data_IF_430348841161
#
_entry.id   IF_430348841161
#
_cell.length_a   1.000
_cell.length_b   1.000
_cell.length_c   1.000
_cell.angle_alpha   90.00
_cell.angle_beta   90.00
_cell.angle_gamma   90.00
#
_symmetry.space_group_name_H-M   'P 1'
#
loop_
_entity.id
_entity.type
_entity.pdbx_description
1 polymer ?
#
# COMPACT_ATOMS: atom_id res chain seq x y z
N UNK A 1 22.05 24.71 4.80
CA UNK A 1 21.32 23.41 4.22
C UNK A 1 20.35 23.29 4.78
N UNK A 2 19.66 23.42 3.66
CA UNK A 2 17.61 23.50 3.31
C UNK A 2 17.24 22.04 3.43
N UNK A 3 16.07 21.37 4.36
CA UNK A 3 15.83 19.68 4.24
C UNK A 3 14.51 19.60 3.66
N UNK A 4 14.60 18.46 3.24
CA UNK A 4 13.51 17.79 2.79
C UNK A 4 12.54 17.49 3.69
N UNK A 5 11.29 17.14 2.92
CA UNK A 5 10.02 16.74 3.88
C UNK A 5 10.36 15.68 4.56
N UNK A 6 10.75 14.72 4.44
CA UNK A 6 11.16 13.34 5.42
C UNK A 6 11.81 14.34 6.79
N UNK A 7 13.32 14.80 6.05
CA UNK A 7 14.14 15.28 7.12
C UNK A 7 13.65 15.75 8.31
N UNK A 8 12.56 17.10 7.43
CA UNK A 8 11.86 17.93 8.40
C UNK A 8 11.34 17.35 9.78
N UNK A 9 10.37 15.96 9.39
CA UNK A 9 9.81 15.43 9.95
C UNK A 9 10.50 14.27 11.31
N UNK A 10 11.60 13.98 10.61
CA UNK A 10 12.75 13.33 11.49
C UNK A 10 13.54 14.11 12.77
N UNK A 11 13.19 15.38 12.03
CA UNK A 11 14.06 15.90 13.03
C UNK A 11 13.48 16.48 14.10
N UNK A 12 12.00 17.15 13.73
CA UNK A 12 10.97 17.40 14.68
C UNK A 12 10.88 16.27 15.48
N UNK A 13 10.78 14.96 15.41
CA UNK A 13 10.32 13.75 16.50
C UNK A 13 11.36 13.57 17.06
N UNK A 14 13.10 13.93 16.47
CA UNK A 14 14.34 14.10 17.20
C UNK A 14 14.41 15.03 18.18
N UNK A 15 13.70 15.82 18.37
CA UNK A 15 13.69 17.15 19.11
C UNK A 15 15.25 18.30 18.59
N UNK A 16 15.09 17.82 17.59
CA UNK A 16 16.74 18.30 17.10
C UNK A 16 15.84 19.61 15.84
N UNK A 17 16.74 20.94 15.50
CA UNK A 17 16.71 21.74 14.71
C UNK A 17 17.04 21.57 13.48
N UNK A 18 17.81 20.61 13.31
CA UNK A 18 17.81 20.19 11.80
C UNK A 18 18.64 18.48 11.85
N UNK A 19 18.24 18.11 10.59
CA UNK A 19 19.36 16.43 10.51
C UNK A 19 19.74 16.77 9.35
N UNK A 20 20.91 15.28 8.89
CA UNK A 20 21.14 15.44 7.75
C UNK A 20 21.49 14.13 7.20
N UNK A 21 21.37 13.55 5.82
CA UNK A 21 21.42 12.64 5.16
C UNK A 21 22.72 11.81 6.06
N UNK A 22 22.17 10.56 6.33
CA UNK A 22 23.55 9.27 6.85
C UNK A 22 23.39 9.87 8.38
N UNK A 23 22.99 10.52 9.14
CA UNK A 23 22.79 10.93 10.36
C UNK A 23 22.27 10.24 11.26
N UNK A 24 22.76 8.83 12.36
CA UNK A 24 21.79 8.54 13.10
C UNK A 24 20.87 9.06 14.11
N UNK A 25 19.80 8.95 14.08
CA UNK A 25 18.92 9.72 15.41
C UNK A 25 18.15 8.38 15.92
N UNK A 26 17.62 9.10 17.03
CA UNK A 26 16.55 8.59 18.16
C UNK A 26 15.38 9.10 18.02
N UNK A 27 14.11 8.80 17.54
CA UNK A 27 12.91 9.73 17.52
C UNK A 27 12.20 9.08 18.14
N UNK A 28 10.78 9.84 18.42
CA UNK A 28 9.68 9.38 19.17
C UNK A 28 8.62 9.20 17.90
N UNK A 29 7.94 7.94 18.44
CA UNK A 29 7.36 7.57 17.52
C UNK A 29 5.42 7.80 18.14
N UNK A 30 4.80 8.31 16.74
CA UNK A 30 3.34 9.11 17.08
C UNK A 30 2.35 7.61 16.50
N UNK A 31 2.88 6.89 15.62
CA UNK A 31 2.02 5.37 15.87
C UNK A 31 2.91 4.00 15.60
N UNK A 32 2.62 2.96 16.08
CA UNK A 32 3.08 1.61 15.82
C UNK A 32 2.06 0.54 14.81
N UNK A 33 1.99 -0.13 13.96
CA UNK A 33 1.43 -0.92 13.44
C UNK A 33 2.10 -2.39 13.39
N UNK A 34 1.06 -3.42 13.75
CA UNK A 34 1.17 -5.10 13.40
C UNK A 34 -0.22 -5.53 12.83
N UNK A 35 0.19 -6.58 12.24
CA UNK A 35 -1.15 -7.39 11.57
C UNK A 35 -1.17 -9.11 12.32
N UNK A 36 -2.09 -9.78 11.81
CA UNK A 36 -1.77 -11.50 12.45
C UNK A 36 -1.00 -12.21 12.06
N UNK A 37 0.16 -11.71 11.47
CA UNK A 37 0.99 -12.38 11.26
C UNK A 37 2.72 -11.84 11.76
N UNK A 38 2.55 -10.57 12.04
CA UNK A 38 3.85 -10.00 12.45
C UNK A 38 3.78 -9.73 13.99
N UNK A 39 2.15 -9.07 14.36
CA UNK A 39 1.79 -8.94 15.78
C UNK A 39 2.14 -10.03 16.71
N UNK A 40 2.33 -11.15 16.65
CA UNK A 40 2.54 -12.32 17.59
C UNK A 40 3.72 -12.66 17.40
N UNK A 41 4.82 -11.90 16.24
CA UNK A 41 6.45 -12.36 16.64
C UNK A 41 6.91 -11.05 17.32
N UNK A 42 6.63 -9.79 17.02
CA UNK A 42 6.69 -8.60 17.96
C UNK A 42 6.42 -8.58 19.26
N UNK A 43 5.27 -9.30 19.43
CA UNK A 43 4.78 -9.49 21.33
C UNK A 43 5.36 -10.23 21.70
N UNK A 44 5.75 -11.60 20.98
CA UNK A 44 7.10 -12.97 21.73
C UNK A 44 8.21 -11.91 22.02
N UNK A 45 9.07 -11.27 21.05
CA UNK A 45 10.25 -10.50 21.42
C UNK A 45 10.29 -9.33 22.12
N UNK A 46 8.89 -8.83 22.63
CA UNK A 46 9.18 -7.61 23.54
C UNK A 46 8.60 -8.66 24.86
N UNK A 47 7.92 -9.63 25.25
CA UNK A 47 8.25 -10.70 26.39
C UNK A 47 9.41 -11.35 26.50
N UNK A 48 10.33 -11.20 25.58
CA UNK A 48 11.42 -12.48 25.59
C UNK A 48 12.48 -11.33 26.18
N UNK A 49 12.22 -9.64 25.83
CA UNK A 49 12.76 -8.59 25.94
C UNK A 49 12.58 -8.25 27.66
N UNK A 50 11.84 -8.77 28.34
CA UNK A 50 11.22 -8.37 29.73
C UNK A 50 10.42 -7.17 29.56
N UNK A 51 9.67 -6.73 28.40
CA UNK A 51 8.94 -5.69 28.91
C UNK A 51 7.63 -5.90 28.70
N UNK A 52 7.00 -5.45 30.10
CA UNK A 52 6.08 -5.65 30.35
C UNK A 52 4.59 -4.20 30.64
N UNK A 53 5.13 -4.12 29.89
CA UNK A 53 3.93 -2.71 29.37
C UNK A 53 4.01 -2.17 27.93
N UNK A 54 3.11 -1.42 27.37
CA UNK A 54 3.49 -0.58 26.35
C UNK A 54 3.80 0.75 26.18
N UNK A 55 4.09 1.24 26.01
CA UNK A 55 4.53 2.56 25.81
C UNK A 55 3.08 3.78 25.72
N UNK A 56 2.34 3.64 24.83
CA UNK A 56 0.91 4.33 24.78
C UNK A 56 0.21 3.14 24.21
N UNK A 57 -0.93 2.87 25.28
CA UNK A 57 -2.06 1.73 24.45
C UNK A 57 -3.07 2.47 22.87
N UNK A 58 -2.91 3.61 23.28
CA UNK A 58 -3.67 4.44 21.96
C UNK A 58 -2.94 4.71 20.35
N UNK A 59 -1.24 4.69 20.82
CA UNK A 59 -0.82 4.71 19.78
C UNK A 59 0.40 3.58 19.03
N UNK A 60 -0.75 2.67 19.33
CA UNK A 60 -0.73 0.90 18.93
C UNK A 60 -1.75 0.92 18.07
N UNK A 61 -1.85 0.15 17.18
CA UNK A 61 -2.54 -0.26 15.79
C UNK A 61 -2.30 -2.00 15.71
N UNK A 62 -3.20 -2.90 15.78
CA UNK A 62 -3.26 -4.15 15.34
C UNK A 62 -4.45 -4.62 14.85
N UNK A 63 -4.00 -5.05 13.62
CA UNK A 63 -5.39 -5.25 12.06
C UNK A 63 -5.24 -6.42 12.19
N UNK A 64 -6.27 -7.57 12.39
CA UNK A 64 -6.57 -8.93 11.76
C UNK A 64 -6.71 -9.07 10.26
N UNK A 65 -5.92 -8.47 8.96
CA UNK A 65 -6.08 -8.94 7.57
C UNK A 65 -6.12 -9.48 7.19
N UNK A 66 -4.40 -10.26 7.44
CA UNK A 66 -3.94 -11.10 6.58
C UNK A 66 -4.27 -12.55 6.41
N UNK A 67 -5.06 -13.35 7.52
CA UNK A 67 -5.65 -14.35 7.62
C UNK A 67 -6.78 -14.86 7.96
N UNK A 68 -7.57 -13.28 8.29
CA UNK A 68 -9.06 -13.25 9.08
C UNK A 68 -9.66 -13.08 7.98
N UNK A 69 -11.16 -13.84 7.42
CA UNK A 69 -11.64 -15.06 8.92
C UNK A 69 -10.54 -16.28 9.06
N UNK A 70 -10.13 -16.64 9.25
CA UNK A 70 -8.86 -17.61 9.64
C UNK A 70 -9.50 -18.88 9.12
N UNK A 71 -7.95 -19.02 8.05
CA UNK A 71 -8.22 -19.82 7.05
C UNK A 71 -7.62 -21.36 7.29
N UNK A 72 -7.06 -21.45 8.84
CA UNK A 72 -6.42 -22.72 9.51
C UNK A 72 -6.47 -22.55 10.95
N UNK A 73 -5.94 -23.51 11.96
CA UNK A 73 -6.00 -23.10 13.35
C UNK A 73 -4.38 -22.60 13.39
N UNK A 74 -3.77 -22.86 12.73
CA UNK A 74 -2.18 -21.80 13.21
C UNK A 74 -2.34 -20.01 13.18
N UNK A 75 -3.30 -19.90 11.95
CA UNK A 75 -4.18 -18.65 11.82
C UNK A 75 -4.91 -18.20 13.14
N UNK A 76 -5.79 -19.05 13.31
CA UNK A 76 -6.86 -18.67 14.86
C UNK A 76 -6.27 -18.55 16.26
N UNK A 77 -4.68 -19.38 15.92
CA UNK A 77 -3.89 -19.05 17.48
C UNK A 77 -2.99 -17.71 17.30
N UNK A 78 -2.60 -17.41 15.81
CA UNK A 78 -1.86 -16.01 15.75
C UNK A 78 -3.05 -14.68 16.75
N UNK A 79 -4.22 -14.92 15.66
CA UNK A 79 -4.96 -13.97 15.81
C UNK A 79 -5.39 -14.04 17.60
N UNK A 80 -5.40 -15.23 18.23
CA UNK A 80 -5.86 -15.20 19.56
C UNK A 80 -4.61 -14.46 20.22
N UNK A 81 -3.52 -15.06 19.67
CA UNK A 81 -2.11 -14.28 20.36
C UNK A 81 -2.36 -12.57 20.31
N UNK A 82 -3.12 -11.98 19.70
CA UNK A 82 -3.45 -10.64 18.94
C UNK A 82 -4.37 -10.12 20.07
N UNK A 83 -5.44 -10.75 20.34
CA UNK A 83 -6.26 -10.48 21.15
C UNK A 83 -6.16 -10.89 22.76
N UNK A 84 -5.50 -11.33 23.03
CA UNK A 84 -5.17 -11.53 23.83
C UNK A 84 -3.97 -10.44 24.85
N UNK A 85 -2.98 -10.08 23.58
CA UNK A 85 -2.06 -8.92 24.00
C UNK A 85 -3.05 -7.36 23.93
N UNK A 86 -4.12 -7.37 23.22
CA UNK A 86 -4.60 -6.40 23.19
C UNK A 86 -5.64 -6.30 24.19
N UNK A 87 -6.19 -7.00 24.93
CA UNK A 87 -6.38 -7.27 26.31
C UNK A 87 -5.67 -6.98 27.18
N UNK A 88 -5.16 -7.30 27.59
CA UNK A 88 -3.62 -7.40 28.71
C UNK A 88 -3.32 -5.83 28.39
N UNK A 89 -3.10 -5.37 27.80
CA UNK A 89 -2.37 -3.73 27.68
C UNK A 89 -3.58 -2.84 26.87
N UNK A 90 -4.95 -3.14 27.12
CA UNK A 90 -5.73 -2.31 26.56
C UNK A 90 -5.71 -1.24 25.56
N UNK A 91 -5.11 -2.25 24.28
CA UNK A 91 -4.82 -1.47 22.84
C UNK A 91 -6.78 -1.10 22.33
N UNK A 92 -6.35 0.49 22.31
CA UNK A 92 -7.57 0.87 21.60
C UNK A 92 -8.05 1.17 20.20
N UNK A 93 -6.70 0.73 19.63
CA UNK A 93 -6.69 0.37 18.12
C UNK A 93 -6.29 -1.24 17.57
N UNK A 94 -6.85 -1.48 17.97
CA UNK A 94 -7.23 -3.52 17.49
C UNK A 94 -8.46 -3.42 16.66
N UNK A 95 -8.43 -4.11 15.80
CA UNK A 95 -9.12 -3.94 13.98
C UNK A 95 -9.32 -5.94 13.83
N UNK A 96 -10.36 -6.63 14.77
CA UNK A 96 -10.84 -7.72 14.19
C UNK A 96 -12.12 -7.80 13.31
N UNK A 97 -12.28 -9.18 12.85
CA UNK A 97 -13.59 -9.23 12.21
C UNK A 97 -14.66 -8.51 12.20
N UNK A 98 -15.10 -8.07 10.98
CA UNK A 98 -16.42 -7.22 11.71
C UNK A 98 -16.20 -5.64 11.91
N UNK A 99 -14.71 -5.23 12.13
CA UNK A 99 -14.44 -3.78 12.25
C UNK A 99 -13.04 -4.00 11.15
N UNK A 100 -12.41 -5.27 10.94
CA UNK A 100 -11.45 -4.95 9.78
C UNK A 100 -11.53 -4.27 8.68
N UNK A 101 -10.45 -4.41 7.88
CA UNK A 101 -10.20 -3.72 6.57
C UNK A 101 -8.57 -3.96 6.68
N UNK A 102 -7.72 -3.71 5.35
CA UNK A 102 -6.56 -4.08 5.18
C UNK A 102 -5.64 -3.15 5.91
N UNK A 103 -5.08 -3.30 6.42
CA UNK A 103 -4.29 -2.14 7.29
C UNK A 103 -3.62 -0.72 6.91
N UNK A 104 -3.15 -1.09 5.71
CA UNK A 104 -2.83 0.16 4.92
C UNK A 104 -3.33 1.16 4.25
N UNK A 105 -4.96 0.51 3.90
CA UNK A 105 -6.18 1.41 3.69
C UNK A 105 -6.92 1.81 5.04
N UNK A 106 -7.25 0.80 5.79
CA UNK A 106 -8.06 1.32 7.25
C UNK A 106 -7.20 2.31 8.41
N UNK A 107 -5.95 2.25 8.32
CA UNK A 107 -5.42 3.28 9.10
C UNK A 107 -5.73 4.71 8.81
N UNK A 108 -5.90 5.11 7.47
CA UNK A 108 -5.93 6.38 7.04
C UNK A 108 -7.52 6.45 7.19
N UNK A 109 -8.53 5.50 6.53
CA UNK A 109 -9.86 5.96 6.78
C UNK A 109 -10.24 6.17 8.23
N UNK A 110 -9.68 5.65 9.60
CA UNK A 110 -9.65 5.61 10.48
C UNK A 110 -9.25 7.30 11.13
N UNK A 111 -8.48 7.80 10.44
CA UNK A 111 -7.68 9.03 10.78
C UNK A 111 -6.52 9.28 11.88
N UNK A 112 -6.30 7.54 11.78
CA UNK A 112 -5.20 6.68 12.48
C UNK A 112 -3.68 7.67 12.30
N UNK A 113 -3.84 7.65 11.19
CA UNK A 113 -2.79 8.49 9.94
C UNK A 113 -2.86 9.89 9.69
N UNK A 114 -1.94 10.49 9.62
CA UNK A 114 -2.42 11.90 9.69
C UNK A 114 -0.79 12.76 9.31
N UNK A 115 -1.01 14.28 8.25
CA UNK A 115 0.46 14.95 8.08
C UNK A 115 1.55 15.09 9.14
N UNK A 116 2.54 14.93 8.91
CA UNK A 116 4.24 15.08 9.96
C UNK A 116 3.70 13.76 11.09
N UNK A 117 3.01 12.67 10.67
CA UNK A 117 3.70 11.76 11.91
C UNK A 117 4.57 11.33 11.40
N UNK A 118 5.51 10.61 12.50
CA UNK A 118 6.19 8.94 12.05
C UNK A 118 5.20 7.75 12.82
N UNK A 119 5.54 7.16 11.52
CA UNK A 119 5.04 5.63 11.97
C UNK A 119 5.74 4.60 11.23
N UNK A 120 6.13 3.86 11.96
CA UNK A 120 6.31 2.10 12.02
C UNK A 120 5.95 1.11 12.03
N UNK A 121 5.83 0.43 11.62
CA UNK A 121 4.95 -1.01 10.87
C UNK A 121 5.92 -2.51 11.23
N UNK A 122 4.95 -3.28 11.22
CA UNK A 122 5.95 -4.46 11.07
C UNK A 122 5.50 -5.04 9.21
N UNK A 123 5.14 -4.33 8.97
CA UNK A 123 5.03 -4.76 7.62
C UNK A 123 5.42 -3.97 6.16
N UNK A 124 5.82 -4.20 5.55
CA UNK A 124 6.52 -3.44 4.33
C UNK A 124 6.24 -2.21 3.60
N UNK A 125 4.51 -2.51 3.45
CA UNK A 125 3.85 -1.21 2.98
C UNK A 125 3.33 -0.11 3.47
N UNK A 126 4.19 -0.20 4.84
CA UNK A 126 3.65 0.90 6.46
C UNK A 126 4.38 2.43 5.28
N UNK A 127 5.17 2.07 4.36
CA UNK A 127 5.42 3.37 3.56
C UNK A 127 3.78 4.36 2.94
N UNK A 128 2.96 3.78 2.74
CA UNK A 128 1.85 3.86 2.09
C UNK A 128 1.37 5.33 2.56
N UNK A 129 1.76 5.34 3.91
CA UNK A 129 0.68 6.78 4.35
C UNK A 129 2.14 8.12 4.41
N UNK A 130 3.02 7.84 3.94
CA UNK A 130 3.43 9.35 2.94
C UNK A 130 2.48 9.69 1.93
N UNK A 131 1.39 9.36 1.79
CA UNK A 131 0.18 9.84 0.62
C UNK A 131 -0.28 10.78 1.42
N UNK A 132 -0.66 11.07 2.66
CA UNK A 132 -0.98 12.12 3.42
C UNK A 132 0.51 12.86 4.07
N UNK A 133 1.37 12.67 4.35
CA UNK A 133 2.42 13.63 4.32
C UNK A 133 3.64 13.13 5.55
N UNK A 134 3.05 12.50 6.02
CA UNK A 134 3.86 11.43 6.99
C UNK A 134 5.19 10.78 6.73
N UNK A 135 5.83 10.89 7.49
CA UNK A 135 7.20 9.62 7.24
C UNK A 135 6.65 8.25 8.10
N UNK A 136 6.62 7.57 6.84
CA UNK A 136 6.29 5.85 7.67
C UNK A 136 7.02 5.14 6.73
N UNK A 137 7.47 3.65 7.29
CA UNK A 137 8.03 2.70 6.84
C UNK A 137 7.87 1.60 7.55
N UNK A 138 8.55 0.67 6.81
CA UNK A 138 8.76 -1.06 7.38
C UNK A 138 9.77 -1.31 8.19
N UNK A 139 9.66 -2.01 8.97
CA UNK A 139 10.58 -2.13 10.19
C UNK A 139 10.67 -3.62 10.67
N UNK A 140 11.59 -4.12 11.33
CA UNK A 140 11.33 -5.91 11.73
C UNK A 140 10.82 -5.75 13.14
N UNK A 141 9.90 -6.94 12.69
CA UNK A 141 9.27 -7.21 14.15
C UNK A 141 9.75 -6.87 15.57
N UNK A 142 10.84 -6.82 15.63
CA UNK A 142 12.06 -7.04 16.79
C UNK A 142 12.10 -5.32 17.02
N UNK A 143 12.19 -4.32 15.96
CA UNK A 143 12.21 -3.11 15.92
C UNK A 143 11.21 -2.69 16.14
N UNK A 144 9.93 -2.87 15.63
CA UNK A 144 8.62 -2.64 16.22
C UNK A 144 8.17 -3.13 18.04
N UNK A 145 8.76 -4.30 18.22
CA UNK A 145 8.45 -4.77 20.00
C UNK A 145 9.31 -3.52 20.64
N UNK A 146 10.51 -3.16 20.32
CA UNK A 146 10.83 -2.45 20.61
C UNK A 146 10.19 -0.64 20.97
N UNK A 147 9.75 -0.10 19.55
CA UNK A 147 8.67 0.74 19.45
C UNK A 147 7.38 1.13 20.11
N UNK A 148 6.98 -0.22 20.33
CA UNK A 148 5.73 -0.54 21.38
C UNK A 148 6.14 -0.53 22.51
N UNK A 149 7.10 -0.95 22.99
CA UNK A 149 7.47 -0.75 24.48
C UNK A 149 7.97 0.70 25.09
N UNK A 150 9.03 1.66 24.42
CA UNK A 150 9.37 2.68 24.60
C UNK A 150 9.01 3.82 23.57
N UNK A 151 7.99 3.50 22.82
CA UNK A 151 7.57 4.73 21.93
C UNK A 151 8.58 5.42 20.90
N UNK A 152 9.89 4.79 20.60
CA UNK A 152 10.92 5.79 20.26
C UNK A 152 11.69 4.39 19.06
N UNK A 153 12.23 4.97 18.40
CA UNK A 153 13.14 3.74 17.51
C UNK A 153 14.27 5.36 16.93
N UNK A 154 15.22 4.25 16.18
CA UNK A 154 16.76 4.96 16.03
C UNK A 154 16.78 4.99 14.22
N UNK A 155 16.75 6.02 13.59
CA UNK A 155 16.74 6.20 12.02
C UNK A 155 18.19 6.19 11.97
N UNK A 156 18.65 5.86 10.83
CA UNK A 156 20.01 6.72 9.74
C UNK A 156 18.53 7.37 8.66
N UNK A 157 18.93 8.87 9.01
CA UNK A 157 18.18 9.79 8.02
C UNK A 157 18.58 9.30 6.13
N UNK A 158 17.43 9.08 5.82
CA UNK A 158 17.78 8.96 4.67
C UNK A 158 17.65 10.22 3.37
N UNK A 159 18.99 10.06 2.21
CA UNK A 159 18.86 11.03 1.34
C UNK A 159 17.71 10.51 0.44
N UNK A 160 17.47 11.43 0.06
CA UNK A 160 16.22 11.56 -1.07
C UNK A 160 16.65 11.80 -2.35
N UNK A 161 15.39 11.02 -3.27
CA UNK A 161 15.44 11.23 -4.46
C UNK A 161 13.82 12.12 -5.13
N UNK A 162 13.93 13.29 -6.07
CA UNK A 162 13.22 13.92 -5.72
C UNK A 162 12.06 13.94 -7.64
N UNK A 163 10.91 13.59 -7.39
CA UNK A 163 10.12 13.44 -8.61
C UNK A 163 9.32 14.14 -9.24
N UNK A 164 9.64 14.68 -9.95
CA UNK A 164 8.54 15.70 -10.63
C UNK A 164 7.60 15.94 -11.35
N UNK A 165 6.49 15.39 -11.04
CA UNK A 165 5.18 15.38 -12.10
C UNK A 165 5.05 16.52 -12.46
N UNK A 166 4.79 15.86 -13.98
CA UNK A 166 4.39 17.46 -14.81
C UNK A 166 3.07 16.75 -15.56
N UNK A 167 2.45 17.45 -16.29
CA UNK A 167 0.83 16.94 -16.99
C UNK A 167 -0.27 16.84 -16.30
N UNK A 168 -1.12 15.47 -16.76
CA UNK A 168 -1.92 14.63 -16.42
C UNK A 168 -2.13 13.15 -16.94
N UNK A 169 -2.57 12.51 -16.06
CA UNK A 169 -2.73 11.01 -16.11
C UNK A 169 -3.87 11.56 -17.76
N UNK A 170 -3.34 10.15 -18.61
CA UNK A 170 -4.06 9.48 -19.72
C UNK A 170 -5.74 8.86 -19.21
N UNK A 171 -6.77 8.46 -19.86
CA UNK A 171 -8.01 7.76 -19.61
C UNK A 171 -7.11 6.25 -19.30
N UNK A 172 -7.66 5.55 -18.61
CA UNK A 172 -7.09 4.54 -18.01
C UNK A 172 -5.55 4.42 -17.36
N UNK A 173 -5.13 5.68 -17.04
CA UNK A 173 -3.89 5.25 -16.59
C UNK A 173 -3.96 5.81 -14.72
N UNK A 174 -3.39 5.22 -14.21
CA UNK A 174 -3.90 5.52 -12.76
C UNK A 174 -2.31 5.88 -12.11
N UNK A 175 -2.57 6.02 -10.57
CA UNK A 175 -1.76 5.75 -9.83
C UNK A 175 -0.31 4.24 -9.72
N UNK A 176 -1.52 3.61 -10.23
CA UNK A 176 -0.44 2.01 -10.28
C UNK A 176 0.62 1.98 -11.67
N UNK A 177 -0.32 2.82 -12.54
CA UNK A 177 1.02 2.83 -13.95
C UNK A 177 2.06 3.79 -13.48
N UNK A 178 2.17 5.00 -12.94
CA UNK A 178 2.81 5.91 -12.39
C UNK A 178 3.60 5.21 -11.66
N UNK A 179 3.67 4.48 -10.57
CA UNK A 179 4.75 3.62 -9.44
C UNK A 179 5.63 2.78 -10.32
N UNK A 180 4.44 1.78 -11.36
CA UNK A 180 4.90 0.91 -12.11
C UNK A 180 5.81 1.39 -12.95
N UNK A 181 5.95 2.40 -14.17
CA UNK A 181 6.74 3.27 -14.58
C UNK A 181 8.15 3.75 -14.17
N UNK A 182 7.95 3.68 -12.74
CA UNK A 182 9.10 4.50 -12.02
C UNK A 182 10.26 3.32 -12.04
N UNK A 183 9.16 2.58 -11.22
CA UNK A 183 10.24 0.82 -10.74
C UNK A 183 10.84 0.57 -11.71
N UNK A 184 10.04 0.22 -13.27
CA UNK A 184 10.68 -0.05 -14.52
C UNK A 184 11.91 1.26 -15.05
N UNK A 185 12.02 1.87 -14.15
CA UNK A 185 12.63 2.98 -14.77
C UNK A 185 14.06 3.11 -13.95
N UNK A 186 13.93 2.67 -12.69
CA UNK A 186 15.02 3.33 -11.66
C UNK A 186 15.70 1.62 -11.01
N UNK A 187 14.97 0.83 -11.38
CA UNK A 187 15.22 -0.86 -10.91
C UNK A 187 14.58 -0.51 -9.48
N UNK A 188 14.56 -2.30 -8.71
CA UNK A 188 14.19 -2.38 -7.84
C UNK A 188 14.75 -2.25 -6.55
N UNK A 189 16.16 -1.57 -6.82
CA UNK A 189 16.97 -1.19 -5.79
C UNK A 189 17.39 0.63 -5.81
N UNK A 190 16.89 1.01 -6.89
CA UNK A 190 17.05 1.90 -7.43
C UNK A 190 17.12 3.45 -6.61
N UNK A 191 16.14 3.11 -5.35
CA UNK A 191 15.69 3.70 -3.98
C UNK A 191 16.13 3.48 -2.96
N UNK A 192 17.05 2.38 -2.92
CA UNK A 192 17.54 1.52 -1.67
C UNK A 192 17.61 2.37 -0.84
N UNK A 193 17.07 2.22 0.41
CA UNK A 193 17.01 2.77 1.88
C UNK A 193 17.34 4.72 1.56
N UNK A 194 16.29 5.60 0.74
CA UNK A 194 16.19 6.49 0.26
C UNK A 194 14.71 6.97 0.38
N UNK A 195 14.45 8.05 0.56
CA UNK A 195 12.96 9.00 0.48
C UNK A 195 12.60 9.03 -0.66
N UNK A 196 11.10 8.76 -1.19
CA UNK A 196 10.89 9.13 -2.64
C UNK A 196 10.32 10.14 -2.38
N UNK A 197 10.47 11.29 -2.49
CA UNK A 197 9.38 12.68 -2.70
C UNK A 197 9.21 12.97 -3.80
N UNK A 198 7.38 13.33 -4.25
CA UNK A 198 6.76 13.66 -4.68
C UNK A 198 6.64 15.08 -5.37
N UNK A 199 6.80 15.52 -6.25
CA UNK A 199 6.84 17.08 -6.21
C UNK A 199 5.89 17.30 -8.12
N UNK A 200 5.92 18.73 -8.09
CA UNK A 200 5.48 19.36 -9.16
C UNK A 200 3.84 19.29 -9.55
N UNK A 201 3.74 20.00 -10.97
CA UNK A 201 2.08 20.32 -10.98
C UNK A 201 1.36 19.07 -11.15
N UNK A 202 1.93 18.22 -11.93
CA UNK A 202 1.01 16.86 -11.83
C UNK A 202 0.37 16.20 -10.48
N UNK A 203 1.09 16.33 -9.48
CA UNK A 203 0.61 16.27 -8.19
C UNK A 203 -0.75 16.71 -8.26
N UNK A 204 -1.65 17.64 -8.52
CA UNK A 204 -2.82 18.06 -8.37
C UNK A 204 -3.41 17.38 -9.30
N UNK A 205 -3.48 16.43 -10.29
CA UNK A 205 -3.74 15.53 -11.32
C UNK A 205 -4.08 14.46 -10.32
N UNK A 206 -3.36 13.82 -9.41
CA UNK A 206 -3.61 12.57 -8.78
C UNK A 206 -4.85 12.97 -7.83
N UNK A 207 -5.29 11.55 -7.70
CA UNK A 207 -6.53 11.63 -6.51
C UNK A 207 -5.53 10.68 -5.24
N UNK A 208 -6.62 10.88 -3.97
CA UNK A 208 -5.94 10.11 -2.70
C UNK A 208 -5.33 9.30 -2.86
N UNK A 209 -6.14 8.36 -3.50
CA UNK A 209 -5.90 6.54 -4.25
C UNK A 209 -4.95 6.42 -4.80
N UNK A 210 -4.34 7.24 -5.89
CA UNK A 210 -3.31 7.07 -6.59
C UNK A 210 -2.23 7.71 -5.83
N UNK A 211 -2.36 8.60 -4.83
CA UNK A 211 -0.92 8.99 -4.31
C UNK A 211 -0.89 7.44 -3.01
N UNK A 212 -1.97 7.15 -2.01
CA UNK A 212 -2.05 6.04 -1.58
C UNK A 212 -1.22 4.72 -2.04
N UNK A 213 -1.80 4.26 -3.54
CA UNK A 213 -1.41 3.62 -4.50
C UNK A 213 0.22 3.69 -4.83
N UNK A 214 0.71 5.09 -5.12
CA UNK A 214 2.52 5.16 -5.37
C UNK A 214 2.90 5.32 -4.52
N UNK A 215 2.78 5.35 -3.25
CA UNK A 215 3.73 5.25 -1.77
C UNK A 215 3.43 4.23 -0.88
N UNK A 216 2.31 3.45 -1.65
CA UNK A 216 2.96 1.70 -0.89
C UNK A 216 3.52 1.17 -1.86
N UNK A 217 3.68 1.42 -3.22
CA UNK A 217 5.10 0.71 -3.96
C UNK A 217 6.04 1.55 -3.66
N UNK A 218 6.57 2.26 -2.84
CA UNK A 218 7.67 2.88 -2.77
C UNK A 218 8.87 1.80 -2.71
N UNK A 219 8.37 0.88 -1.47
CA UNK A 219 9.25 0.19 -0.83
C UNK A 219 9.58 -1.15 -2.18
N UNK A 220 8.72 -1.58 -3.07
CA UNK A 220 9.45 -2.22 -4.83
C UNK A 220 10.29 -1.66 -5.26
N UNK A 221 10.70 -0.10 -5.08
CA UNK A 221 12.07 0.18 -5.62
C UNK A 221 13.34 0.25 -4.43
N UNK A 222 13.14 -0.54 -3.19
CA UNK A 222 13.90 -0.50 -1.99
C UNK A 222 14.08 1.27 -1.21
N UNK A 223 12.55 1.85 -1.23
CA UNK A 223 12.54 3.09 -0.39
C UNK A 223 12.51 2.86 0.91
N UNK A 224 13.07 3.75 1.59
CA UNK A 224 12.21 3.48 3.01
C UNK A 224 10.59 4.34 3.23
N UNK A 225 10.53 5.06 2.35
CA UNK A 225 9.20 5.79 2.32
C UNK A 225 8.75 6.67 0.89
N UNK A 226 7.99 6.71 0.24
CA UNK A 226 7.33 7.25 -0.73
C UNK A 226 6.59 8.69 0.16
N UNK A 227 6.84 9.75 -0.49
CA UNK A 227 6.34 11.10 0.43
C UNK A 227 5.51 12.24 -0.68
N UNK A 228 4.06 12.61 -0.25
CA UNK A 228 3.52 13.71 -1.03
C UNK A 228 3.29 14.83 -0.35
N UNK A 229 3.63 16.09 -0.72
CA UNK A 229 3.43 17.31 0.09
C UNK A 229 1.50 17.43 0.37
N UNK A 230 1.62 18.06 1.76
CA UNK A 230 -0.04 18.19 1.84
C UNK A 230 -0.67 19.30 1.34
N UNK A 231 -1.64 19.35 0.51
CA UNK A 231 -2.43 19.91 -0.70
C UNK A 231 -3.80 19.96 -0.17
N UNK A 232 -4.67 20.60 -0.49
CA UNK A 232 -6.33 20.76 -0.31
C UNK A 232 -6.61 19.26 -1.13
N UNK A 233 -6.29 18.50 -1.31
CA UNK A 233 -7.37 17.06 -1.35
C UNK A 233 -6.57 16.20 -0.54
N UNK A 234 -5.24 16.40 -0.22
CA UNK A 234 -4.65 15.84 1.30
C UNK A 234 -5.24 16.31 2.41
N UNK A 235 -5.59 17.86 2.49
CA UNK A 235 -6.83 17.94 4.05
C UNK A 235 -8.29 17.92 3.78
N UNK A 236 -8.64 18.00 2.53
CA UNK A 236 -10.14 17.58 2.48
C UNK A 236 -9.88 15.64 2.81
N UNK A 237 -9.33 15.31 2.77
CA UNK A 237 -9.50 13.68 2.93
C UNK A 237 -9.66 13.42 4.13
N UNK A 238 -8.65 14.35 5.14
CA UNK A 238 -8.52 14.01 6.71
C UNK A 238 -9.37 14.77 7.33
N UNK A 239 -10.17 16.15 6.85
CA UNK A 239 -11.12 17.00 7.46
C UNK A 239 -12.51 15.88 8.19
N UNK A 240 -12.58 14.46 7.60
CA UNK A 240 -13.43 14.52 8.32
C UNK A 240 -13.48 13.03 8.99
N UNK A 241 -11.95 12.76 9.02
CA UNK A 241 -11.07 11.56 9.48
C UNK A 241 -10.17 11.54 10.77
N UNK A 242 -9.98 12.79 10.72
CA UNK A 242 -8.56 13.07 11.73
C UNK A 242 -9.29 14.45 12.92
N UNK A 243 -8.78 13.50 14.11
CA UNK A 243 -9.59 15.08 15.61
C UNK A 243 -8.26 15.47 15.93
N UNK A 244 -7.27 15.36 15.42
CA UNK A 244 -5.83 16.03 16.94
C UNK A 244 -5.98 16.58 15.35
N UNK A 245 -4.61 17.80 16.22
CA UNK A 245 -3.70 18.29 15.42
C UNK A 245 -2.98 18.40 14.61
N UNK A 246 -2.85 18.78 13.38
CA UNK A 246 -1.87 18.11 12.29
C UNK A 246 -0.23 18.67 11.84
N UNK A 247 0.78 18.47 11.71
CA UNK A 247 1.81 19.20 11.33
C UNK A 247 1.94 18.81 9.57
N UNK A 248 2.39 20.30 9.51
CA UNK A 248 2.30 20.06 7.76
C UNK A 248 3.96 20.20 7.75
N UNK A 249 5.01 20.02 6.67
CA UNK A 249 6.13 19.46 6.55
C UNK A 249 6.23 19.78 4.87
N UNK A 250 7.19 21.27 4.78
CA UNK A 250 7.26 21.31 3.36
C UNK A 250 8.98 21.41 3.30
N UNK A 251 9.43 20.72 1.88
CA UNK A 251 10.71 21.10 1.54
C UNK A 251 10.96 22.08 1.72
N UNK A 252 12.88 22.66 2.18
CA UNK A 252 12.95 24.08 2.22
C UNK A 252 13.37 24.33 0.60
N UNK A 253 13.19 25.51 0.13
CA UNK A 253 13.65 25.86 -1.37
C UNK A 253 15.25 25.18 -2.02
N UNK A 254 15.74 25.09 -0.80
CA UNK A 254 17.29 24.48 -1.61
C UNK A 254 17.49 23.71 -0.41
N UNK A 255 16.43 22.39 -0.59
CA UNK A 255 16.58 21.25 -0.27
C UNK A 255 17.38 19.95 -0.79
N UNK A 256 18.40 19.81 -0.25
CA UNK A 256 18.89 19.08 -1.46
C UNK A 256 18.90 17.35 -1.66
N UNK A 257 19.00 17.08 -2.38
CA UNK A 257 18.44 15.67 -3.08
C UNK A 257 19.29 14.83 -3.72
N UNK A 258 19.80 13.87 -3.68
CA UNK A 258 20.50 13.14 -4.76
C UNK A 258 20.87 13.00 -5.98
N UNK A 259 18.86 12.57 -6.59
CA UNK A 259 18.81 12.33 -7.77
C UNK A 259 17.40 13.41 -7.73
N UNK A 260 17.33 13.93 -9.10
CA UNK A 260 15.90 15.06 -9.88
C UNK A 260 15.46 13.96 -10.70
N UNK A 261 14.15 13.40 -10.65
CA UNK A 261 13.49 12.71 -11.90
C UNK A 261 12.35 13.41 -12.30
N UNK A 262 12.15 13.65 -13.61
CA UNK A 262 11.13 14.05 -14.37
C UNK A 262 9.86 12.97 -14.88
N UNK A 263 8.66 12.67 -14.49
CA UNK A 263 7.48 12.32 -15.04
C UNK A 263 6.86 13.06 -15.78
N UNK A 264 6.94 12.33 -17.00
CA UNK A 264 5.81 13.34 -18.05
C UNK A 264 4.16 11.95 -17.60
N UNK A 265 3.24 12.62 -17.05
CA UNK A 265 1.93 11.76 -16.95
C UNK A 265 1.24 11.69 -17.95
N UNK A 266 1.63 12.95 -18.83
CA UNK A 266 0.84 12.67 -20.23
C UNK A 266 1.50 11.81 -21.28
N UNK A 267 2.75 11.43 -21.34
CA UNK A 267 3.05 10.08 -21.45
C UNK A 267 3.05 8.61 -21.23
N UNK A 268 2.46 8.49 -20.13
CA UNK A 268 2.27 7.32 -19.95
C UNK A 268 1.19 6.32 -20.29
N UNK A 269 1.24 5.02 -20.22
CA UNK A 269 0.45 4.17 -21.09
C UNK A 269 0.35 3.17 -19.94
N UNK A 270 -1.00 2.27 -20.01
CA UNK A 270 -1.17 1.05 -19.17
C UNK A 270 0.11 0.39 -19.19
N UNK A 271 0.28 0.15 -18.23
CA UNK A 271 1.83 -0.67 -17.94
C UNK A 271 1.63 -1.81 -17.31
N UNK A 272 2.15 -2.54 -17.65
CA UNK A 272 2.04 -4.07 -16.82
C UNK A 272 3.38 -4.79 -16.34
N UNK A 273 3.64 -4.91 -15.17
CA UNK A 273 5.02 -5.55 -14.83
C UNK A 273 4.76 -6.96 -14.92
N UNK A 274 5.92 -7.87 -15.47
CA UNK A 274 5.76 -8.59 -15.66
C UNK A 274 6.31 -9.86 -14.98
N UNK A 275 6.46 -11.02 -14.75
CA UNK A 275 7.09 -11.82 -13.40
C UNK A 275 8.83 -11.77 -13.65
N UNK A 276 9.51 -12.21 -12.96
CA UNK A 276 9.38 -12.27 -11.53
C UNK A 276 9.38 -11.11 -10.44
N UNK A 277 9.95 -9.72 -11.56
CA UNK A 277 9.95 -8.56 -10.39
C UNK A 277 9.24 -7.43 -11.11
N UNK A 278 9.33 -6.36 -9.89
CA UNK A 278 8.45 -5.39 -10.33
C UNK A 278 8.83 -4.53 -11.18
N UNK A 279 9.76 -4.92 -11.77
CA UNK A 279 10.56 -3.77 -12.67
C UNK A 279 10.74 -4.28 -13.70
N UNK A 280 10.27 -5.23 -14.09
CA UNK A 280 10.05 -5.93 -15.66
C UNK A 280 8.89 -4.90 -15.98
N UNK A 281 8.47 -3.83 -16.61
CA UNK A 281 7.74 -3.12 -16.89
C UNK A 281 7.73 -3.46 -18.19
N UNK A 282 6.32 -3.02 -19.14
CA UNK A 282 5.97 -2.85 -20.58
C UNK A 282 4.95 -2.31 -20.37
N UNK A 283 5.19 -1.35 -21.49
CA UNK A 283 3.20 -0.98 -21.90
C UNK A 283 2.70 -1.76 -22.30
N UNK A 284 1.19 -2.22 -22.20
CA UNK A 284 0.47 -3.03 -23.11
C UNK A 284 0.53 -3.23 -24.16
N UNK A 285 0.97 -2.40 -24.90
CA UNK A 285 1.46 -2.37 -26.76
C UNK A 285 2.45 -3.26 -26.98
N UNK A 286 3.83 -3.32 -25.92
CA UNK A 286 4.79 -4.15 -26.17
C UNK A 286 4.53 -5.83 -25.57
N UNK A 287 3.16 -5.82 -25.08
CA UNK A 287 3.08 -7.32 -24.65
C UNK A 287 2.47 -7.76 -25.90
N UNK A 288 3.20 -9.38 -26.01
CA UNK A 288 2.22 -10.05 -27.03
C UNK A 288 0.81 -10.43 -26.48
N UNK A 289 -0.03 -11.89 -26.74
CA UNK A 289 -0.67 -12.10 -26.48
C UNK A 289 -0.24 -13.34 -25.19
N UNK A 290 -1.09 -12.50 -23.87
CA UNK A 290 -0.84 -13.68 -22.33
C UNK A 290 -2.22 -14.07 -21.96
N UNK A 291 -2.73 -15.24 -22.16
CA UNK A 291 -3.65 -15.65 -21.48
C UNK A 291 -3.43 -15.77 -20.50
N UNK A 292 -4.53 -15.67 -19.30
CA UNK A 292 -4.80 -15.61 -18.13
C UNK A 292 -5.46 -16.63 -17.16
N UNK A 293 -5.79 -17.45 -16.36
CA UNK A 293 -6.64 -17.71 -15.48
C UNK A 293 -6.89 -17.07 -14.13
N UNK A 294 -6.64 -16.37 -13.82
CA UNK A 294 -7.20 -15.59 -13.01
C UNK A 294 -6.92 -14.00 -13.27
N UNK A 295 -7.63 -13.46 -12.20
CA UNK A 295 -7.46 -11.44 -12.03
C UNK A 295 -8.39 -11.45 -11.13
N UNK A 296 -7.19 -10.64 -10.02
CA UNK A 296 -7.39 -10.26 -8.57
C UNK A 296 -7.26 -8.96 -8.56
N UNK A 297 -8.47 -8.08 -8.25
CA UNK A 297 -8.44 -6.82 -7.90
C UNK A 297 -9.02 -6.26 -6.61
N UNK A 298 -7.93 -5.34 -6.04
CA UNK A 298 -8.13 -5.54 -4.85
C UNK A 298 -6.35 -5.31 -3.82
N UNK A 299 -6.58 -5.12 -2.62
CA UNK A 299 -5.61 -5.43 -1.63
C UNK A 299 -5.38 -4.29 -1.26
N UNK A 300 -4.37 -3.20 0.01
CA UNK A 300 -4.19 -2.56 -0.01
C UNK A 300 -3.66 -1.71 -0.51
N UNK A 301 -2.51 -1.90 -1.87
CA UNK A 301 -2.39 -1.07 -3.03
C UNK A 301 -4.06 -0.43 -3.97
N UNK A 302 -4.65 -1.33 -4.67
CA UNK A 302 -5.63 -0.86 -4.91
C UNK A 302 -6.76 -1.60 -4.97
N UNK A 303 -7.39 -1.56 -3.51
CA UNK A 303 -8.63 -1.72 -3.17
C UNK A 303 -9.37 -0.59 -2.41
N UNK A 304 -9.54 0.56 -3.20
CA UNK A 304 -9.82 1.44 -2.33
C UNK A 304 -11.29 2.07 -3.56
N UNK A 305 -12.14 2.92 -3.26
CA UNK A 305 -13.58 3.01 -3.95
C UNK A 305 -13.32 3.41 -5.17
N UNK A 306 -12.12 4.37 -5.80
CA UNK A 306 -11.84 4.72 -7.42
C UNK A 306 -11.31 3.29 -7.90
N UNK A 307 -10.39 2.22 -7.35
CA UNK A 307 -10.39 1.72 -7.98
C UNK A 307 -11.23 0.11 -8.24
N UNK A 308 -12.24 0.10 -7.08
CA UNK A 308 -13.23 -0.36 -7.44
C UNK A 308 -14.52 0.11 -8.39
N UNK A 309 -14.36 1.79 -8.63
CA UNK A 309 -15.20 1.91 -9.82
C UNK A 309 -14.63 2.12 -10.91
N UNK A 310 -13.39 2.44 -10.99
CA UNK A 310 -12.58 1.86 -11.91
C UNK A 310 -12.62 0.35 -12.81
N UNK A 311 -12.78 -0.64 -11.99
CA UNK A 311 -13.03 -1.72 -12.37
C UNK A 311 -14.56 -2.35 -13.13
N UNK A 312 -15.47 -1.73 -12.31
CA UNK A 312 -17.02 -1.45 -12.26
C UNK A 312 -17.14 -0.95 -13.61
N UNK A 313 -16.40 0.09 -14.00
CA UNK A 313 -16.88 0.99 -15.58
C UNK A 313 -16.12 -0.48 -16.40
N UNK A 314 -15.50 -1.12 -16.17
CA UNK A 314 -15.18 -1.69 -17.12
C UNK A 314 -16.24 -3.12 -17.43
N UNK A 315 -16.72 -3.33 -16.17
CA UNK A 315 -17.42 -4.55 -16.04
C UNK A 315 -18.72 -4.80 -16.33
N UNK A 316 -18.82 -3.59 -16.36
CA UNK A 316 -20.65 -2.99 -16.23
C UNK A 316 -21.49 -3.59 -17.31
N UNK A 317 -22.46 -4.31 -17.52
CA UNK A 317 -22.94 -4.79 -18.48
C UNK A 317 -22.28 -6.37 -19.79
N UNK A 318 -20.75 -6.69 -19.37
CA UNK A 318 -20.10 -7.49 -19.89
C UNK A 318 -20.08 -9.15 -18.94
N UNK A 319 -19.18 -9.64 -19.19
CA UNK A 319 -18.95 -10.92 -18.55
C UNK A 319 -17.58 -11.12 -18.51
N UNK A 320 -16.95 -11.89 -17.28
CA UNK A 320 -15.60 -12.20 -17.11
C UNK A 320 -15.88 -13.51 -18.36
N UNK A 321 -14.70 -13.81 -18.76
CA UNK A 321 -14.35 -15.42 -19.78
C UNK A 321 -13.85 -15.99 -18.67
N UNK A 322 -15.24 -17.12 -19.05
CA UNK A 322 -15.50 -18.35 -18.34
C UNK A 322 -14.13 -19.29 -18.45
N UNK A 323 -12.90 -18.81 -18.41
CA UNK A 323 -11.16 -19.63 -18.10
C UNK A 323 -10.98 -18.44 -17.17
N UNK A 324 -11.52 -17.75 -16.61
CA UNK A 324 -11.09 -16.68 -15.49
C UNK A 324 -11.49 -16.62 -14.45
N UNK A 325 -11.27 -17.10 -13.41
CA UNK A 325 -11.46 -17.06 -11.98
C UNK A 325 -11.20 -15.60 -11.52
N UNK A 326 -12.15 -14.34 -11.36
CA UNK A 326 -12.03 -12.91 -10.92
C UNK A 326 -12.73 -12.71 -9.22
N UNK A 327 -11.27 -12.43 -8.66
CA UNK A 327 -11.74 -11.97 -7.14
C UNK A 327 -11.81 -10.70 -7.19
N UNK A 328 -12.65 -9.96 -6.28
CA UNK A 328 -12.52 -8.53 -5.97
C UNK A 328 -13.10 -8.25 -4.88
N UNK A 329 -11.74 -7.43 -4.24
CA UNK A 329 -11.36 -7.40 -3.04
C UNK A 329 -11.43 -6.15 -2.06
N UNK A 330 -12.96 -5.39 -2.11
CA UNK A 330 -12.77 -4.26 -1.19
C UNK A 330 -11.77 -3.96 0.07
N UNK A 331 -10.99 -3.29 -0.38
CA UNK A 331 -9.47 -3.07 0.83
C UNK A 331 -10.43 -2.26 2.28
N UNK A 332 -11.35 -2.43 2.60
CA UNK A 332 -12.47 -2.23 4.19
C UNK A 332 -13.69 -2.50 4.40
N UNK A 333 -13.79 -2.84 5.24
CA UNK A 333 -15.51 -2.64 5.37
C UNK A 333 -16.36 -1.48 4.77
N UNK A 334 -15.66 -0.16 5.20
CA UNK A 334 -16.36 0.79 4.54
C UNK A 334 -16.24 1.12 3.13
N UNK A 335 -15.52 1.11 2.61
CA UNK A 335 -15.01 0.75 0.82
C UNK A 335 -16.33 -0.51 0.56
N UNK A 336 -16.37 -1.49 1.22
CA UNK A 336 -17.23 -2.32 0.97
C UNK A 336 -18.73 -1.87 1.03
N UNK A 337 -18.96 -1.46 2.02
CA UNK A 337 -20.22 -1.25 2.44
C UNK A 337 -20.37 0.04 1.61
N UNK A 338 -19.49 1.06 0.80
CA UNK A 338 -20.05 1.75 -0.53
C UNK A 338 -20.20 1.15 -2.06
N UNK A 339 -19.81 0.11 -2.03
CA UNK A 339 -19.66 -0.67 -2.91
C UNK A 339 -21.43 -1.17 -3.16
N UNK A 340 -21.76 -1.61 -1.85
CA UNK A 340 -22.79 -1.90 -2.43
C UNK A 340 -23.83 -0.78 -2.00
N UNK A 341 -23.79 0.25 -1.66
CA UNK A 341 -24.39 1.52 -1.82
C UNK A 341 -24.58 2.28 -3.56
N UNK A 342 -23.37 1.80 -4.05
CA UNK A 342 -23.07 2.35 -5.10
C UNK A 342 -23.33 1.36 -6.46
N UNK A 343 -23.68 0.20 -6.10
CA UNK A 343 -24.15 -1.36 -6.65
C UNK A 343 -23.05 -1.44 -7.45
N UNK A 344 -21.95 -0.97 -7.08
CA UNK A 344 -20.39 -1.73 -7.67
C UNK A 344 -20.70 -3.58 -7.60
N UNK A 345 -20.79 -3.96 -6.45
CA UNK A 345 -21.15 -5.35 -6.05
C UNK A 345 -22.06 -6.01 -6.86
N UNK A 346 -23.02 -5.06 -7.74
CA UNK A 346 -23.57 -5.59 -8.05
C UNK A 346 -23.44 -6.14 -9.27
N UNK A 347 -22.91 -4.89 -9.85
CA UNK A 347 -22.10 -5.20 -11.07
C UNK A 347 -21.04 -6.09 -11.55
N UNK A 348 -20.34 -6.33 -10.05
CA UNK A 348 -19.06 -7.49 -10.11
C UNK A 348 -20.23 -9.08 -10.22
N UNK A 349 -20.78 -9.24 -9.22
CA UNK A 349 -21.65 -10.24 -9.30
C UNK A 349 -22.59 -10.72 -10.65
N UNK A 350 -22.60 -9.58 -10.64
CA UNK A 350 -23.65 -9.77 -12.78
C UNK A 350 -22.49 -10.42 -13.51
N UNK A 351 -21.58 -9.93 -13.47
CA UNK A 351 -20.40 -9.82 -14.52
C UNK A 351 -19.45 -11.13 -14.13
N UNK A 352 -19.65 -12.08 -13.14
CA UNK A 352 -19.58 -12.99 -13.20
C UNK A 352 -18.09 -13.37 -12.12
N UNK A 353 -17.68 -12.16 -11.64
CA UNK A 353 -16.77 -12.45 -10.29
C UNK A 353 -16.98 -12.26 -9.10
N UNK A 354 -15.69 -13.00 -8.18
CA UNK A 354 -16.57 -13.33 -6.46
C UNK A 354 -16.05 -11.69 -5.84
N UNK A 355 -17.22 -11.48 -5.11
CA UNK A 355 -16.84 -10.29 -4.53
C UNK A 355 -16.16 -11.00 -2.76
N UNK A 356 -14.61 -10.53 -2.44
CA UNK A 356 -14.60 -10.99 -1.09
C UNK A 356 -14.96 -10.15 0.06
N UNK A 357 -14.53 -10.62 1.33
CA UNK A 357 -14.83 -9.84 2.41
C UNK A 357 -13.05 -9.36 2.41
N UNK A 358 -12.82 -7.49 2.86
CA UNK A 358 -11.92 -7.05 3.42
C UNK A 358 -10.59 -7.99 3.85
N UNK A 359 -9.49 -8.30 2.62
CA UNK A 359 -8.27 -9.08 3.32
C UNK A 359 -7.12 -9.01 2.67
N UNK A 360 -5.79 -9.31 3.08
CA UNK A 360 -4.51 -9.03 2.05
C UNK A 360 -4.54 -10.30 0.85
N UNK A 361 -5.51 -11.61 1.76
CA UNK A 361 -5.71 -12.57 0.61
C UNK A 361 -4.82 -13.30 -0.25
N UNK A 362 -4.98 -13.34 -1.65
CA UNK A 362 -4.15 -13.67 -1.99
C UNK A 362 -2.22 -13.16 -2.35
N UNK A 363 -2.44 -11.73 -1.91
CA UNK A 363 -1.53 -10.77 -2.20
C UNK A 363 -0.08 -11.86 -1.91
N UNK A 364 -0.02 -12.76 -0.51
CA UNK A 364 0.74 -13.31 -0.08
C UNK A 364 0.93 -14.96 -0.36
N UNK A 365 -0.22 -15.03 -1.15
CA UNK A 365 -0.25 -16.69 -1.05
C UNK A 365 -1.42 -17.26 -0.01
N UNK A 366 -1.54 -16.54 1.01
CA UNK A 366 -1.86 -17.31 2.10
C UNK A 366 -2.90 -17.47 2.79
N UNK A 367 -4.36 -16.99 2.14
CA UNK A 367 -5.54 -16.84 2.33
C UNK A 367 -6.38 -17.96 1.10
N UNK A 368 -6.87 -16.64 -0.12
CA UNK A 368 -7.56 -17.30 -0.87
C UNK A 368 -6.77 -17.03 -2.45
N UNK A 369 -7.35 -17.42 -3.23
CA UNK A 369 -6.85 -17.01 -4.52
C UNK A 369 -5.80 -17.47 -4.75
N UNK A 370 -5.09 -18.89 -3.95
CA UNK A 370 -3.73 -19.48 -4.52
C UNK A 370 -3.76 -19.85 -6.02
N UNK A 371 -2.49 -20.16 -6.69
CA UNK A 371 -2.36 -19.95 -8.08
C UNK A 371 -2.15 -21.67 -8.21
N UNK A 372 -2.40 -22.23 -9.00
CA UNK A 372 -1.40 -23.47 -9.27
C UNK A 372 -0.42 -23.81 -9.62
N UNK A 373 -0.02 -24.92 -10.43
CA UNK A 373 1.45 -25.02 -11.19
C UNK A 373 1.02 -24.50 -12.60
N UNK A 374 1.64 -23.57 -13.38
CA UNK A 374 1.47 -22.89 -14.40
C UNK A 374 1.01 -22.10 -14.88
N UNK A 375 -0.15 -21.62 -13.70
CA UNK A 375 -1.27 -20.17 -13.71
C UNK A 375 -0.84 -19.05 -14.02
N UNK A 376 -1.69 -18.02 -14.50
CA UNK A 376 -0.92 -16.82 -14.92
C UNK A 376 -2.47 -16.05 -14.67
N UNK A 377 -1.78 -15.00 -13.51
CA UNK A 377 -2.54 -14.30 -12.99
C UNK A 377 -2.52 -12.43 -13.57
N UNK A 378 -3.35 -11.61 -13.98
CA UNK A 378 -3.22 -10.46 -14.00
C UNK A 378 -4.07 -9.65 -12.04
N UNK A 379 -3.19 -9.01 -11.56
CA UNK A 379 -3.38 -8.48 -10.30
C UNK A 379 -2.84 -7.30 -9.85
N UNK A 380 -3.77 -6.13 -9.22
CA UNK A 380 -3.72 -4.97 -8.79
C UNK A 380 -2.70 -5.26 -7.56
N UNK A 381 -2.61 -5.92 -7.21
CA UNK A 381 -1.48 -5.96 -5.87
C UNK A 381 -0.06 -5.81 -6.14
N UNK A 382 1.22 -5.54 -4.99
CA UNK A 382 1.96 -4.79 -5.05
C UNK A 382 3.31 -6.04 -5.72
N UNK A 383 3.22 -7.43 -5.47
CA UNK A 383 4.61 -8.04 -5.47
C UNK A 383 4.25 -9.21 -6.85
N UNK A 384 5.14 -9.62 -7.37
CA UNK A 384 4.97 -10.57 -8.40
C UNK A 384 6.28 -11.74 -8.39
N UNK A 385 6.65 -11.78 -7.09
CA UNK A 385 8.24 -13.02 -7.05
C UNK A 385 7.51 -13.93 -6.88
N UNK A 386 8.29 -14.96 -7.30
CA UNK A 386 8.34 -16.59 -7.48
C UNK A 386 7.39 -17.35 -6.03
N UNK A 387 6.79 -17.75 -6.62
CA UNK A 387 5.42 -18.07 -5.63
C UNK A 387 4.85 -17.49 -4.88
N UNK A 388 4.89 -16.11 -4.52
CA UNK A 388 4.05 -14.97 -4.03
C UNK A 388 2.71 -15.19 -4.06
N UNK A 389 2.22 -15.97 -4.75
CA UNK A 389 0.31 -15.53 -5.29
C UNK A 389 0.32 -17.85 -5.20
N UNK A 390 1.10 -18.74 -4.96
CA UNK A 390 0.75 -19.64 -5.04
C UNK A 390 1.91 -20.67 -5.21
N UNK A 391 1.43 -21.84 -6.44
CA UNK A 391 2.95 -22.43 -7.09
C UNK A 391 4.22 -21.38 -7.77
N UNK A 392 5.23 -22.10 -7.38
CA UNK A 392 6.57 -21.35 -7.76
C UNK A 392 6.52 -21.27 -9.43
N UNK A 393 5.91 -22.06 -10.09
CA UNK A 393 5.95 -21.81 -11.60
C UNK A 393 4.55 -21.02 -12.09
N UNK A 394 3.87 -20.38 -11.13
CA UNK A 394 2.57 -19.60 -11.23
C UNK A 394 3.12 -18.28 -11.85
N UNK A 395 2.71 -17.73 -12.52
CA UNK A 395 3.23 -15.98 -13.14
C UNK A 395 2.66 -15.20 -12.65
N UNK A 396 2.57 -14.08 -12.20
CA UNK A 396 1.92 -12.76 -11.53
C UNK A 396 2.23 -11.46 -12.57
N UNK A 397 0.73 -10.76 -13.01
CA UNK A 397 1.43 -9.62 -14.20
C UNK A 397 0.71 -8.60 -13.22
N UNK A 398 1.35 -7.55 -12.74
CA UNK A 398 0.84 -6.58 -11.59
C UNK A 398 0.27 -5.45 -12.94
N UNK A 399 -0.68 -5.02 -12.60
CA UNK A 399 -1.39 -3.77 -13.68
C UNK A 399 -2.35 -2.97 -12.79
N UNK A 400 -2.76 -2.11 -13.30
CA UNK A 400 -4.24 -0.84 -12.68
C UNK A 400 -5.45 -2.04 -12.44
N UNK A 401 -6.49 -1.65 -11.84
CA UNK A 401 -7.46 -1.70 -11.75
C UNK A 401 -8.44 -2.15 -13.05
N UNK A 402 -8.31 -0.90 -14.17
CA UNK A 402 -8.80 -0.93 -15.20
C UNK A 402 -8.19 -2.41 -16.37
N UNK A 403 -6.92 -2.34 -16.32
CA UNK A 403 -6.21 -3.52 -16.85
C UNK A 403 -6.70 -4.56 -16.40
N UNK A 404 -7.14 -4.82 -15.32
CA UNK A 404 -7.14 -6.25 -14.71
C UNK A 404 -8.53 -6.88 -15.07
N UNK A 405 -9.54 -5.75 -14.97
CA UNK A 405 -10.99 -5.86 -14.99
C UNK A 405 -10.99 -6.22 -16.40
N UNK A 406 -10.48 -5.41 -17.81
CA UNK A 406 -10.52 -5.98 -18.96
C UNK A 406 -10.00 -6.92 -19.84
N UNK A 407 -8.64 -7.22 -18.64
CA UNK A 407 -8.29 -8.93 -19.18
C UNK A 407 -9.13 -9.67 -18.21
N UNK A 408 -9.84 -10.02 -17.47
CA UNK A 408 -10.54 -10.61 -16.71
C UNK A 408 -11.53 -10.94 -18.01
N UNK A 409 -12.16 -9.87 -18.73
CA UNK A 409 -13.14 -9.99 -19.77
C UNK A 409 -12.93 -10.82 -20.89
N UNK A 410 -11.26 -10.21 -21.16
CA UNK A 410 -11.18 -10.73 -22.65
C UNK A 410 -10.02 -12.17 -22.64
N UNK A 411 -10.19 -12.67 -21.36
CA UNK A 411 -9.21 -13.99 -20.80
C UNK A 411 -7.79 -13.65 -20.97
N UNK A 412 -6.94 -11.94 -21.52
CA UNK A 412 -5.65 -12.44 -22.01
C UNK A 412 -5.45 -10.91 -21.17
N UNK A 413 -4.37 -10.50 -20.98
CA UNK A 413 -3.55 -9.29 -20.23
C UNK A 413 -3.97 -8.22 -21.48
N UNK A 414 -5.15 -7.10 -21.55
CA UNK A 414 -5.35 -6.14 -22.49
C UNK A 414 -5.66 -4.60 -21.69
N UNK A 415 -5.40 -3.59 -22.90
CA UNK A 415 -5.87 -2.65 -21.79
C UNK A 415 -7.54 -2.01 -21.82
N UNK A 416 -8.17 -1.94 -21.50
CA UNK A 416 -9.59 -1.22 -22.05
C UNK A 416 -10.40 -1.14 -23.16
N UNK A 417 -9.82 -0.27 -24.10
CA UNK A 417 -9.58 -0.18 -24.73
C UNK A 417 -10.05 -0.83 -26.15
N UNK A 418 -9.05 -2.09 -25.88
CA UNK A 418 -9.46 -3.35 -26.46
C UNK A 418 -10.55 -4.60 -26.67
N UNK A 419 -11.70 -3.84 -25.73
CA UNK A 419 -12.97 -4.18 -25.72
C UNK A 419 -14.06 -3.91 -26.16
N UNK A 420 -13.88 -4.15 -27.42
CA UNK A 420 -15.05 -3.76 -28.05
C UNK A 420 -16.77 -3.84 -27.86
#
# INVERSE_FOLDING_TARGET
MGMTMTQKILAAHAGLDSVSAGQLIEANIDLTLANDITGPVAIREMEKAGFDKVFDNTKIALVMDHFAPNKDIKSAEQCLECREFSKKHNIVNFFDVGAMGIEHALLPEKGLTAPGDLIIGADSHTCTYGALGAFSTGVGSTDLAAGMATGKAWFKVPPAIKFVLKGKLQPWVSGKDVILHIIGRIGVDGALYKSMEFTGEGVQSLSMDDRFTICNMAIEAGAKNGIFPVDEKTMAYIETRVTRPVSVFEADPDAEYEQEIEIDLSALQPTVACPHLPENTKTIGELGRIEIQQSVIGSCTNGRIDDMRAAAAILKGRKVNPNVRTIIIPATQEVYLQCIEEGLTKIFIQAGAIVSTPTCGPCLGGHMGILAHGEKAVSTTNRNFVGRMGHITSEIYLASPAVAAASAVAGYICAPDALK
#
